data_IF_262498799768
#
_entry.id   IF_262498799768
#
_cell.length_a   1.000
_cell.length_b   1.000
_cell.length_c   1.000
_cell.angle_alpha   90.00
_cell.angle_beta   90.00
_cell.angle_gamma   90.00
#
_symmetry.space_group_name_H-M   'P 1'
#
loop_
_entity.id
_entity.type
_entity.pdbx_description
1 polymer ?
#
# COMPACT_ATOMS: atom_id res chain seq x y z
N UNK A 1 12.14 13.03 -6.27
CA UNK A 1 12.65 11.63 -6.40
C UNK A 1 11.72 10.95 -5.93
N UNK A 2 10.98 9.91 -6.75
CA UNK A 2 9.64 9.31 -6.62
C UNK A 2 10.16 8.24 -5.64
N UNK A 3 9.62 8.16 -4.41
CA UNK A 3 9.89 7.11 -3.81
C UNK A 3 8.47 5.92 -3.56
N UNK A 4 9.01 4.81 -3.57
CA UNK A 4 7.66 3.35 -3.17
C UNK A 4 7.44 3.29 -1.92
N UNK A 5 5.99 3.76 -1.27
CA UNK A 5 6.10 2.65 -0.13
C UNK A 5 4.90 0.80 -0.32
N UNK A 6 5.77 0.59 0.63
CA UNK A 6 5.80 -0.80 0.69
C UNK A 6 5.27 -1.51 1.83
N UNK A 7 3.65 -1.44 1.73
CA UNK A 7 3.35 -2.03 2.84
C UNK A 7 3.94 -3.14 3.42
N UNK A 8 4.31 -3.10 4.72
CA UNK A 8 5.05 -4.15 5.70
C UNK A 8 4.09 -5.20 5.87
N UNK A 9 2.94 -5.43 6.22
CA UNK A 9 2.40 -6.25 6.77
C UNK A 9 1.95 -6.70 8.26
N UNK A 10 1.69 -7.47 8.71
CA UNK A 10 1.54 -8.62 10.06
C UNK A 10 1.36 -9.80 10.12
N UNK A 11 1.84 -10.17 10.95
CA UNK A 11 2.57 -11.79 11.38
C UNK A 11 2.71 -13.02 10.47
N UNK A 12 1.84 -12.80 9.43
CA UNK A 12 1.86 -14.04 8.42
C UNK A 12 1.91 -13.29 6.60
N UNK A 13 1.55 -11.94 6.48
CA UNK A 13 1.73 -10.71 5.23
C UNK A 13 3.14 -10.42 6.08
N UNK A 14 4.33 -10.11 4.60
CA UNK A 14 5.30 -9.43 4.59
C UNK A 14 5.32 -8.85 3.52
N UNK A 15 5.48 -7.53 3.52
CA UNK A 15 6.17 -6.81 2.18
C UNK A 15 7.82 -7.08 1.67
N UNK A 16 8.22 -7.80 2.36
CA UNK A 16 9.58 -8.25 2.01
C UNK A 16 10.48 -8.61 1.02
N UNK A 17 9.10 -9.38 0.16
CA UNK A 17 9.58 -9.80 -0.63
C UNK A 17 9.47 -9.01 -2.24
N UNK A 18 8.47 -8.01 -2.13
CA UNK A 18 8.04 -7.17 -2.51
C UNK A 18 9.27 -6.06 -2.54
N UNK A 19 9.67 -5.58 -1.04
CA UNK A 19 10.89 -4.60 -1.40
C UNK A 19 12.33 -5.28 -1.63
N UNK A 20 12.39 -6.44 -1.64
CA UNK A 20 13.70 -7.37 -2.08
C UNK A 20 13.69 -6.92 -3.57
N UNK A 21 12.65 -7.24 -4.43
CA UNK A 21 12.53 -6.97 -5.52
C UNK A 21 12.44 -5.77 -6.07
N UNK A 22 12.17 -4.44 -5.22
CA UNK A 22 12.90 -3.21 -5.61
C UNK A 22 13.77 -3.28 -5.24
N UNK A 23 14.58 -3.15 -4.01
CA UNK A 23 15.80 -3.09 -4.16
C UNK A 23 16.83 -3.74 -5.25
N UNK A 24 16.43 -4.72 -5.79
CA UNK A 24 16.81 -5.74 -6.57
C UNK A 24 16.48 -4.70 -8.51
N UNK A 25 15.86 -3.95 -8.47
CA UNK A 25 15.86 -3.18 -9.44
C UNK A 25 16.25 -1.64 -9.30
N UNK A 26 16.87 -1.28 -8.05
CA UNK A 26 17.90 -0.33 -7.28
C UNK A 26 16.29 0.49 -7.22
N UNK A 27 14.73 0.53 -7.27
CA UNK A 27 14.00 1.81 -7.33
C UNK A 27 14.50 1.58 -4.98
N UNK A 28 14.09 3.27 -5.13
CA UNK A 28 13.66 3.73 -3.68
C UNK A 28 12.65 3.19 -3.24
N UNK A 29 12.54 2.78 -1.98
CA UNK A 29 11.21 2.67 -1.05
C UNK A 29 11.50 2.41 0.32
N UNK A 30 10.14 2.67 0.89
CA UNK A 30 10.18 2.66 2.51
C UNK A 30 8.92 2.00 2.52
N UNK A 31 9.48 1.02 3.79
CA UNK A 31 8.34 0.23 4.61
C UNK A 31 7.85 1.14 4.75
N UNK A 32 6.55 0.99 5.24
CA UNK A 32 5.37 1.65 5.62
C UNK A 32 4.06 0.51 6.76
N UNK A 33 3.73 0.82 7.98
CA UNK A 33 2.74 -0.11 8.44
C UNK A 33 1.30 0.81 8.71
N UNK A 34 0.41 0.17 8.95
CA UNK A 34 -0.96 0.69 9.39
C UNK A 34 -1.33 1.77 9.96
N UNK A 35 -0.18 2.50 10.79
CA UNK A 35 -0.54 3.10 11.83
C UNK A 35 0.35 4.81 10.80
N UNK A 36 1.63 4.31 10.22
CA UNK A 36 1.58 5.73 8.63
C UNK A 36 0.43 5.82 7.72
N UNK A 37 -0.26 4.92 7.73
CA UNK A 37 -1.64 4.89 6.17
C UNK A 37 -2.01 5.43 6.87
N UNK A 38 -2.37 5.48 8.20
CA UNK A 38 -3.59 6.18 8.88
C UNK A 38 -3.32 7.81 9.69
N UNK A 39 -2.03 8.01 9.84
CA UNK A 39 -1.79 9.35 9.80
C UNK A 39 -1.38 10.56 8.59
N UNK A 40 -1.81 9.29 7.37
CA UNK A 40 -1.44 10.44 6.14
C UNK A 40 -0.40 10.27 5.14
N UNK A 41 0.73 9.46 5.84
CA UNK A 41 1.96 9.27 5.07
C UNK A 41 2.19 9.22 3.67
N UNK A 42 0.84 8.73 3.29
CA UNK A 42 1.11 7.91 1.78
C UNK A 42 1.25 9.12 0.88
N UNK A 43 0.89 10.40 1.10
CA UNK A 43 1.04 11.70 0.38
C UNK A 43 2.72 11.79 0.53
N UNK A 44 3.68 11.46 0.66
CA UNK A 44 5.14 11.44 0.46
C UNK A 44 5.34 10.70 -0.73
N UNK A 45 4.94 9.70 -0.95
CA UNK A 45 4.91 8.65 -2.22
C UNK A 45 4.48 9.36 -2.96
N UNK A 46 4.84 8.41 -4.19
CA UNK A 46 4.06 8.49 -5.65
C UNK A 46 3.50 6.74 -5.68
N UNK A 47 3.91 5.93 -4.85
CA UNK A 47 2.93 4.95 -5.07
C UNK A 47 3.01 4.24 -4.26
N UNK A 48 2.04 2.99 -3.81
CA UNK A 48 1.96 2.20 -2.75
C UNK A 48 1.90 0.69 -3.44
N UNK A 49 2.76 -0.17 -2.83
CA UNK A 49 2.86 -1.52 -3.16
C UNK A 49 2.04 -2.10 -1.68
N UNK A 50 0.96 -2.57 -1.72
CA UNK A 50 0.37 -4.02 -1.12
C UNK A 50 0.67 -5.16 -2.06
N UNK A 51 1.29 -5.80 -0.59
CA UNK A 51 1.73 -7.42 -0.81
C UNK A 51 0.46 -8.28 -0.56
N UNK A 52 0.35 -9.14 -1.04
CA UNK A 52 -0.81 -10.21 -0.83
C UNK A 52 -0.46 -11.10 0.70
N UNK A 53 -1.37 -11.93 1.10
CA UNK A 53 -1.51 -12.85 2.38
C UNK A 53 -2.77 -13.00 2.54
N UNK A 54 -3.12 -14.69 3.19
CA UNK A 54 -4.46 -14.36 4.26
C UNK A 54 -4.98 -13.12 5.25
N UNK A 55 -5.79 -12.27 4.65
CA UNK A 55 -6.14 -11.59 5.95
C UNK A 55 -5.91 -10.52 5.86
N UNK A 56 -5.11 -9.65 4.83
CA UNK A 56 -5.07 -8.45 4.66
C UNK A 56 -5.60 -7.10 5.72
N UNK A 57 -6.26 -6.78 6.50
CA UNK A 57 -6.51 -5.59 7.35
C UNK A 57 -5.92 -4.64 7.74
N UNK A 58 -6.29 -3.64 7.41
CA UNK A 58 -5.39 -2.60 7.50
C UNK A 58 -6.70 -1.36 8.53
N UNK A 59 -7.93 -1.94 8.94
CA UNK A 59 -8.81 -1.10 9.30
C UNK A 59 -9.13 0.39 8.76
N UNK A 60 -10.70 0.20 8.95
CA UNK A 60 -11.23 1.43 8.18
C UNK A 60 -10.51 2.70 8.23
N UNK A 61 -9.92 2.93 9.45
CA UNK A 61 -8.86 4.52 9.38
C UNK A 61 -7.52 4.36 8.37
N UNK A 62 -6.88 3.64 7.68
CA UNK A 62 -5.68 3.65 7.16
C UNK A 62 -7.44 3.25 5.64
N UNK A 63 -7.71 2.31 5.83
CA UNK A 63 -8.48 2.23 4.57
C UNK A 63 -8.92 3.87 3.65
N UNK A 64 -9.86 4.68 4.66
CA UNK A 64 -10.40 5.91 4.10
C UNK A 64 -9.21 6.68 3.74
N UNK A 65 -7.61 6.76 4.42
CA UNK A 65 -6.80 7.11 3.90
C UNK A 65 -6.16 6.85 3.07
N UNK A 66 -5.87 5.31 2.47
CA UNK A 66 -5.51 4.84 1.28
C UNK A 66 -6.02 5.53 0.16
N UNK A 67 -7.55 5.50 0.24
CA UNK A 67 -8.47 5.41 -0.60
C UNK A 67 -8.31 7.07 -1.32
N UNK A 68 -8.45 7.88 -0.10
CA UNK A 68 -8.21 9.20 -0.47
C UNK A 68 -7.11 9.45 -1.25
N UNK A 69 -5.57 8.78 -0.63
CA UNK A 69 -4.26 8.67 -1.39
C UNK A 69 -4.74 8.59 -2.95
N UNK A 70 -5.30 7.45 -3.22
CA UNK A 70 -5.85 6.66 -4.54
C UNK A 70 -6.54 7.99 -5.68
N UNK A 71 -7.64 8.44 -4.75
CA UNK A 71 -8.76 9.85 -5.53
C UNK A 71 -7.65 10.94 -5.51
N UNK A 72 -6.76 10.84 -5.30
CA UNK A 72 -5.61 12.13 -5.60
C UNK A 72 -4.53 11.68 -6.58
N UNK A 73 -5.19 10.41 -7.11
CA UNK A 73 -3.93 10.00 -8.26
C UNK A 73 -2.76 9.81 -7.95
N UNK A 74 -2.65 9.24 -6.80
CA UNK A 74 -1.23 8.13 -5.99
C UNK A 74 -1.81 7.15 -6.77
N UNK A 75 -0.29 6.25 -7.01
CA UNK A 75 -0.21 5.30 -7.70
C UNK A 75 -0.57 3.86 -6.68
N UNK A 76 -0.72 2.53 -7.51
CA UNK A 76 -1.05 1.53 -6.50
C UNK A 76 -0.34 0.74 -7.24
N UNK A 77 0.04 -0.45 -6.24
CA UNK A 77 0.01 -1.86 -6.90
C UNK A 77 -0.84 -3.05 -6.29
N UNK A 78 -1.28 -3.52 -5.99
CA UNK A 78 -1.82 -4.53 -4.98
C UNK A 78 -1.31 -6.08 -5.84
N UNK A 79 -1.21 -6.44 -4.63
CA UNK A 79 -0.89 -8.40 -5.62
C UNK A 79 -1.33 -9.29 -4.57
N UNK A 80 -2.20 -9.89 -5.16
CA UNK A 80 -2.78 -11.25 -4.71
C UNK A 80 -3.87 -10.57 -4.07
N UNK A 81 -4.45 -11.29 -2.72
CA UNK A 81 -5.31 -10.90 -1.66
C UNK A 81 -5.13 -8.84 -1.65
N UNK A 82 -3.45 -8.32 -1.57
CA UNK A 82 -3.31 -6.75 -1.32
C UNK A 82 -4.22 -6.58 -2.58
N UNK A 83 -4.41 -6.51 -3.79
CA UNK A 83 -5.10 -5.99 -5.16
C UNK A 83 -6.70 -5.72 -4.66
N UNK A 84 -7.32 -6.12 -3.59
CA UNK A 84 -8.36 -6.27 -2.98
C UNK A 84 -8.53 -4.45 -2.10
N UNK A 85 -7.28 -3.95 -1.72
CA UNK A 85 -7.77 -2.66 -0.61
C UNK A 85 -7.16 -1.28 -2.16
N UNK A 86 -7.20 -1.63 -3.26
CA UNK A 86 -7.03 -0.71 -4.56
C UNK A 86 -8.27 -0.52 -5.11
N UNK A 87 -9.08 -2.21 -5.17
CA UNK A 87 -10.55 -1.66 -5.94
C UNK A 87 -11.42 -0.55 -4.98
N UNK A 88 -11.33 0.34 -5.99
CA UNK A 88 -12.20 1.12 -5.70
C UNK A 88 -13.61 0.32 -6.35
N UNK A 89 -14.92 0.17 -5.19
CA UNK A 89 -15.94 0.11 -6.07
C UNK A 89 -16.35 1.27 -7.08
N UNK A 90 -16.47 0.20 -8.13
CA UNK A 90 -17.12 0.87 -9.38
C UNK A 90 -18.89 0.97 -9.16
N UNK A 91 -19.07 2.05 -8.56
CA UNK A 91 -20.97 2.08 -8.48
C UNK A 91 -21.33 1.78 -7.26
N UNK A 92 -22.07 2.14 -5.91
CA UNK A 92 -23.22 3.68 -6.75
C UNK A 92 -23.99 4.23 -5.81
N UNK A 93 -24.44 5.17 -5.64
CA UNK A 93 -25.55 6.06 -4.87
C UNK A 93 -25.25 6.79 -3.79
#
# INVERSE_FOLDING_TARGET
>A
MACVAVYKGSKNISGEKAAAALSALEIPFRMVGVRDIAAGRLEDFSCVVFPGGHSVQIGAGAEKRLLGFLDGGGGFVGICAGALHGAIPTGGA
#
